data_IF_786561548966
#
_entry.id   IF_786561548966
#
_cell.length_a   1.000
_cell.length_b   1.000
_cell.length_c   1.000
_cell.angle_alpha   90.00
_cell.angle_beta   90.00
_cell.angle_gamma   90.00
#
_symmetry.space_group_name_H-M   'P 1'
#
loop_
_entity.id
_entity.type
_entity.pdbx_description
1 polymer ?
#
# COMPACT_ATOMS: atom_id res chain seq x y z
N UNK A 1 8.37 -9.36 15.80
CA UNK A 1 8.60 -7.68 14.56
C UNK A 1 7.85 -7.91 13.63
N UNK A 2 7.51 -7.08 13.04
CA UNK A 2 6.78 -7.05 11.67
C UNK A 2 7.01 -6.26 10.48
N UNK A 3 6.85 -6.63 9.34
CA UNK A 3 7.10 -5.68 8.35
C UNK A 3 6.39 -5.50 7.33
N UNK A 4 5.68 -4.82 7.01
CA UNK A 4 4.23 -4.53 6.38
C UNK A 4 4.53 -3.53 5.18
N UNK A 5 4.22 -4.27 3.58
CA UNK A 5 4.56 -3.60 2.98
C UNK A 5 3.27 -3.08 2.26
N UNK A 6 2.93 -1.76 1.71
CA UNK A 6 2.06 -1.76 1.38
C UNK A 6 2.05 -1.20 -0.13
N UNK A 7 1.42 -1.64 -0.99
CA UNK A 7 1.74 -1.37 -2.93
C UNK A 7 0.68 -0.88 -3.16
N UNK A 8 0.36 -0.15 -4.46
CA UNK A 8 -0.51 0.31 -5.10
C UNK A 8 -0.09 0.65 -6.24
N UNK A 9 -0.70 -0.17 -7.26
CA UNK A 9 -0.83 -0.70 -8.46
C UNK A 9 -1.51 0.52 -9.17
N UNK A 10 -1.75 0.49 -10.80
CA UNK A 10 -2.57 0.78 -11.51
C UNK A 10 -3.32 0.14 -11.95
N UNK A 11 -4.16 0.17 -13.09
CA UNK A 11 -5.24 -0.81 -13.50
C UNK A 11 -4.45 -1.74 -14.43
N UNK A 12 -3.55 -1.32 -15.33
CA UNK A 12 -2.48 -2.02 -15.39
C UNK A 12 -1.65 -3.24 -14.81
N UNK A 13 -1.19 -2.88 -13.92
CA UNK A 13 -0.59 -3.51 -12.42
C UNK A 13 0.52 -3.35 -12.53
N UNK A 14 0.95 -2.22 -13.00
CA UNK A 14 2.12 -1.05 -13.05
C UNK A 14 2.44 -0.58 -11.73
N UNK A 15 3.24 -0.71 -10.67
CA UNK A 15 3.57 -0.11 -9.44
C UNK A 15 3.55 1.27 -9.38
N UNK A 16 2.93 1.70 -8.27
CA UNK A 16 2.50 3.36 -8.56
C UNK A 16 3.57 4.01 -7.19
N UNK A 17 3.57 3.39 -6.23
CA UNK A 17 3.45 3.79 -4.86
C UNK A 17 3.93 2.42 -3.52
N UNK A 18 4.57 2.53 -3.02
CA UNK A 18 5.22 1.31 -2.32
C UNK A 18 5.36 2.18 -0.84
N UNK A 19 5.17 1.57 0.24
CA UNK A 19 5.20 1.83 1.57
C UNK A 19 5.81 0.47 2.22
N UNK A 20 6.86 0.73 3.07
CA UNK A 20 7.92 -0.34 3.96
C UNK A 20 7.52 0.39 5.62
N UNK A 21 6.87 -0.48 6.30
CA UNK A 21 6.57 0.06 7.71
C UNK A 21 7.25 -1.02 8.88
N UNK A 22 7.65 -1.00 9.39
CA UNK A 22 8.76 -1.85 10.62
C UNK A 22 7.52 -1.63 12.07
N UNK A 23 7.59 -2.62 12.69
CA UNK A 23 7.00 -2.23 13.89
C UNK A 23 6.67 -4.00 14.50
N UNK A 24 5.54 -4.05 15.65
CA UNK A 24 5.39 -4.86 16.16
C UNK A 24 3.94 -4.95 15.77
N UNK A 25 3.62 -6.50 15.75
CA UNK A 25 2.17 -6.72 15.32
C UNK A 25 1.00 -5.94 15.60
N UNK A 26 0.85 -5.87 17.05
CA UNK A 26 0.19 -5.27 17.58
C UNK A 26 -0.29 -3.01 16.89
N UNK A 27 0.83 -2.76 16.52
CA UNK A 27 0.68 -1.64 16.01
C UNK A 27 -0.48 -1.20 15.12
N UNK A 28 0.27 -2.42 13.86
CA UNK A 28 -0.83 -2.58 13.01
C UNK A 28 -2.16 -2.44 12.74
N UNK A 29 -2.88 -2.56 13.90
CA UNK A 29 -4.49 -2.80 14.14
C UNK A 29 -4.63 -1.10 14.33
N UNK A 30 -3.66 -0.20 15.03
CA UNK A 30 -4.22 0.96 15.00
C UNK A 30 -3.92 2.04 14.30
N UNK A 31 -2.29 1.69 13.67
CA UNK A 31 -1.89 2.76 12.98
C UNK A 31 -2.13 2.49 11.43
N UNK A 32 -2.68 3.67 10.85
CA UNK A 32 -3.33 3.53 9.44
C UNK A 32 -1.98 4.10 8.58
N UNK A 33 -1.86 3.59 7.46
CA UNK A 33 -0.74 3.90 6.44
C UNK A 33 -1.09 4.68 5.64
N UNK A 34 -0.81 5.87 5.34
CA UNK A 34 -1.51 7.72 4.24
C UNK A 34 -0.95 7.47 3.18
N UNK A 35 -1.65 7.21 2.30
CA UNK A 35 -1.02 7.84 0.86
C UNK A 35 -1.51 8.85 0.31
N UNK A 36 -0.11 9.74 0.16
CA UNK A 36 -0.57 10.67 -0.64
C UNK A 36 -1.13 11.49 -1.61
N UNK A 37 -1.72 10.26 -2.55
CA UNK A 37 -1.89 10.23 -3.70
C UNK A 37 -0.57 10.97 -4.72
N UNK A 38 0.50 10.07 -4.70
CA UNK A 38 1.45 10.43 -5.86
C UNK A 38 2.30 9.19 -5.73
N UNK A 39 2.74 9.33 -6.65
CA UNK A 39 3.80 8.11 -7.29
C UNK A 39 5.50 8.04 -6.98
N UNK A 40 6.07 7.30 -6.81
CA UNK A 40 7.28 7.31 -6.49
C UNK A 40 8.42 8.48 -7.38
N UNK A 41 8.02 9.13 -7.76
CA UNK A 41 8.66 10.43 -8.40
C UNK A 41 7.84 11.64 -7.64
N UNK A 42 7.01 11.85 -6.79
CA UNK A 42 6.39 12.40 -6.21
C UNK A 42 5.68 13.10 -7.14
N UNK A 43 4.86 12.82 -8.05
CA UNK A 43 3.82 13.21 -8.98
C UNK A 43 2.56 13.12 -8.61
N UNK A 44 1.61 13.83 -8.60
CA UNK A 44 0.00 13.68 -8.62
C UNK A 44 -0.33 12.49 -9.28
N UNK A 45 -1.39 11.23 -8.85
CA UNK A 45 -1.70 10.16 -9.70
C UNK A 45 -2.68 10.97 -10.17
N UNK A 46 -3.36 10.48 -11.59
CA UNK A 46 -4.17 10.75 -11.96
C UNK A 46 -5.47 10.12 -11.45
N UNK A 47 -6.92 10.89 -11.68
CA UNK A 47 -8.20 10.32 -11.34
C UNK A 47 -8.37 8.62 -11.85
N UNK A 48 -9.13 7.97 -11.01
CA UNK A 48 -9.16 6.64 -11.99
C UNK A 48 -9.13 5.73 -10.53
N UNK A 49 -8.86 4.36 -10.90
CA UNK A 49 -9.22 3.20 -10.06
C UNK A 49 -7.78 2.81 -10.17
N UNK A 50 -7.18 2.46 -9.17
CA UNK A 50 -6.06 1.93 -8.37
C UNK A 50 -5.98 0.09 -7.21
N UNK A 51 -5.10 -0.56 -7.39
CA UNK A 51 -5.01 -1.53 -6.70
C UNK A 51 -4.42 -1.85 -5.53
N UNK A 52 -4.96 -1.44 -4.59
CA UNK A 52 -3.58 -1.94 -3.30
C UNK A 52 -3.10 -3.32 -2.96
N UNK A 53 -2.44 -3.64 -2.52
CA UNK A 53 -2.29 -4.71 -2.01
C UNK A 53 -0.71 -4.62 -0.22
N UNK A 54 -1.32 -5.70 0.67
CA UNK A 54 -0.58 -5.26 1.58
C UNK A 54 -0.19 -6.86 1.59
N UNK A 55 1.07 -6.71 2.47
CA UNK A 55 2.03 -7.80 2.74
C UNK A 55 2.35 -7.54 3.72
N UNK A 56 2.60 -8.94 4.93
CA UNK A 56 3.11 -8.80 6.02
C UNK A 56 3.44 -10.07 6.27
N UNK A 57 4.88 -9.34 7.14
CA UNK A 57 6.43 -10.49 6.63
C UNK A 57 6.29 -10.52 8.33
N UNK A 58 6.39 -11.67 8.99
CA UNK A 58 6.96 -11.67 10.06
C UNK A 58 8.14 -12.68 10.41
N UNK A 59 9.22 -12.66 10.38
CA UNK A 59 10.37 -13.93 10.40
C UNK A 59 10.59 -13.78 9.27
N UNK A 60 10.17 -15.34 8.78
CA UNK A 60 10.33 -16.04 7.36
C UNK A 60 8.95 -16.02 7.17
N UNK A 61 8.01 -15.63 7.43
CA UNK A 61 6.59 -16.24 7.46
C UNK A 61 5.88 -14.97 6.43
N UNK A 62 5.82 -15.20 5.37
CA UNK A 62 5.40 -13.94 4.50
C UNK A 62 3.52 -14.10 4.37
N UNK A 63 2.87 -13.28 4.77
CA UNK A 63 1.33 -13.32 4.44
C UNK A 63 0.75 -12.41 3.69
N UNK A 64 -0.32 -12.35 2.64
CA UNK A 64 -0.70 -11.33 1.64
C UNK A 64 -1.88 -11.40 2.04
N UNK A 65 -2.61 -10.08 1.79
CA UNK A 65 -3.79 -10.25 2.23
C UNK A 65 -4.51 -9.54 1.14
N UNK A 66 -5.70 -9.34 0.67
CA UNK A 66 -6.63 -9.75 -0.46
C UNK A 66 -6.20 -8.40 -0.97
N UNK A 67 -6.34 -8.45 -2.63
CA UNK A 67 -6.37 -6.89 -3.22
C UNK A 67 -7.43 -6.29 -3.32
N UNK A 68 -7.40 -5.06 -3.03
CA UNK A 68 -8.37 -4.02 -3.10
C UNK A 68 -8.35 -3.05 -4.14
N UNK A 69 -9.76 -2.69 -4.42
CA UNK A 69 -9.46 -1.66 -5.48
C UNK A 69 -10.05 -0.12 -4.58
N UNK A 70 -9.35 1.42 -4.96
CA UNK A 70 -9.45 2.08 -4.34
C UNK A 70 -9.69 3.14 -5.49
N UNK A 71 -10.36 4.32 -5.57
CA UNK A 71 -10.58 5.00 -6.21
C UNK A 71 -10.40 6.56 -5.84
N UNK A 72 -9.35 7.02 -6.86
CA UNK A 72 -8.85 8.22 -6.67
C UNK A 72 -9.87 9.07 -7.77
N UNK A 73 -10.42 10.06 -6.43
CA UNK A 73 -11.51 11.51 -7.12
C UNK A 73 -10.64 12.87 -6.87
N UNK A 74 -11.21 13.26 -7.58
CA UNK A 74 -11.41 14.90 -6.94
C UNK A 74 -10.44 15.59 -8.12
N UNK A 75 -9.50 16.58 -7.92
CA UNK A 75 -8.62 17.54 -8.37
C UNK A 75 -7.28 16.60 -8.58
#
# INVERSE_FOLDING_TARGET
QVEVTISIYDMLGQPVWESVTNGRSDMYLTSPVTWNLQDRAGHRVTRGIYLYRASIREGDNVSNTLTHRIAVTGN
#
